data_IF_509915421088
#
_entry.id   IF_509915421088
#
_cell.length_a   1.000
_cell.length_b   1.000
_cell.length_c   1.000
_cell.angle_alpha   90.00
_cell.angle_beta   90.00
_cell.angle_gamma   90.00
#
_symmetry.space_group_name_H-M   'P 1'
#
loop_
_entity.id
_entity.type
_entity.pdbx_description
1 polymer ?
#
# COMPACT_ATOMS: atom_id res chain seq x y z
N UNK A 1 1.18 9.87 -13.07
CA UNK A 1 -0.12 10.10 -12.20
C UNK A 1 -1.21 9.64 -12.21
N UNK A 2 -2.04 8.98 -11.04
CA UNK A 2 -3.55 8.21 -11.76
C UNK A 2 -4.34 9.74 -12.82
N UNK A 3 -5.34 9.44 -13.52
CA UNK A 3 -6.56 10.53 -13.39
C UNK A 3 -6.69 11.26 -12.63
N UNK A 4 -7.34 12.18 -12.42
CA UNK A 4 -8.19 12.80 -11.10
C UNK A 4 -9.15 12.25 -10.62
N UNK A 5 -9.75 11.41 -11.82
CA UNK A 5 -11.47 10.75 -11.62
C UNK A 5 -10.74 9.52 -10.62
N UNK A 6 -9.61 8.95 -10.73
CA UNK A 6 -8.90 7.48 -10.34
C UNK A 6 -8.14 7.96 -9.04
N UNK A 7 -8.42 9.17 -8.53
CA UNK A 7 -7.61 9.59 -6.89
C UNK A 7 -9.03 9.68 -6.12
N UNK A 8 -8.75 8.90 -5.08
CA UNK A 8 -9.60 9.03 -3.55
C UNK A 8 -9.23 9.82 -2.95
N UNK A 9 -10.29 10.77 -2.10
CA UNK A 9 -9.70 11.80 -1.05
C UNK A 9 -9.12 10.53 0.58
N UNK A 10 -8.12 10.76 0.22
CA UNK A 10 -7.53 9.94 1.77
C UNK A 10 -6.59 8.98 0.83
N UNK A 11 -6.73 7.78 2.02
CA UNK A 11 -6.15 6.73 1.67
C UNK A 11 -7.00 5.19 1.65
N UNK A 12 -6.45 4.35 1.17
CA UNK A 12 -7.17 2.96 0.97
C UNK A 12 -7.07 2.56 2.48
N UNK A 13 -8.01 1.74 3.02
CA UNK A 13 -7.52 0.95 4.17
C UNK A 13 -7.05 -0.44 3.86
N UNK A 14 -7.12 -1.27 2.84
CA UNK A 14 -6.54 -2.28 2.91
C UNK A 14 -8.09 -2.86 2.72
N UNK A 15 -8.15 -4.67 2.39
CA UNK A 15 -9.41 -5.16 2.75
C UNK A 15 -10.63 -5.34 1.87
N UNK A 16 -10.66 -3.64 1.20
CA UNK A 16 -11.69 -3.53 0.22
C UNK A 16 -12.36 -4.66 -0.75
N UNK A 17 -13.34 -4.42 -0.96
CA UNK A 17 -14.14 -5.43 -2.33
C UNK A 17 -13.96 -4.55 -3.35
N UNK A 18 -13.60 -5.20 -4.48
CA UNK A 18 -12.97 -4.18 -5.83
C UNK A 18 -14.19 -5.20 -6.39
N UNK A 19 -14.65 -4.02 -7.34
CA UNK A 19 -15.53 -4.57 -8.43
C UNK A 19 -14.98 -3.93 -9.91
N UNK A 20 -14.73 -4.51 -11.16
CA UNK A 20 -14.56 -3.86 -12.17
C UNK A 20 -15.66 -4.66 -12.94
N UNK A 21 -16.23 -3.43 -13.73
CA UNK A 21 -17.25 -3.77 -14.67
C UNK A 21 -16.60 -3.53 -16.62
N UNK A 22 -17.05 -4.36 -16.99
CA UNK A 22 -16.50 -3.98 -18.54
C UNK A 22 -14.70 -4.19 -18.41
N UNK A 23 -13.75 -4.48 -17.68
CA UNK A 23 -12.67 -4.00 -18.10
C UNK A 23 -11.68 -5.33 -18.70
N UNK A 24 -12.88 -6.42 -19.17
CA UNK A 24 -11.70 -7.44 -19.74
C UNK A 24 -12.55 -8.06 -20.60
N UNK A 25 -12.00 -8.43 -21.91
CA UNK A 25 -12.50 -9.19 -22.66
C UNK A 25 -13.58 -10.04 -22.81
N UNK A 26 -13.16 -11.06 -21.57
CA UNK A 26 -14.01 -12.64 -21.55
C UNK A 26 -14.54 -12.79 -20.00
N UNK A 27 -14.53 -11.76 -19.48
CA UNK A 27 -15.01 -11.58 -18.21
C UNK A 27 -15.94 -10.08 -18.08
N UNK A 28 -17.24 -9.54 -18.17
CA UNK A 28 -18.14 -8.53 -18.45
C UNK A 28 -17.82 -7.96 -16.81
N UNK A 29 -17.91 -8.67 -15.73
CA UNK A 29 -17.63 -8.55 -14.21
C UNK A 29 -16.40 -9.10 -13.56
N UNK A 30 -15.68 -8.61 -13.00
CA UNK A 30 -14.41 -9.45 -12.20
C UNK A 30 -14.25 -9.02 -10.33
N UNK A 31 -15.01 -9.66 -9.91
CA UNK A 31 -14.40 -8.96 -7.93
C UNK A 31 -13.79 -9.55 -7.56
N UNK A 32 -13.26 -9.22 -6.52
CA UNK A 32 -12.30 -9.92 -5.69
C UNK A 32 -12.36 -8.82 -3.95
N UNK A 33 -11.35 -9.42 -3.25
CA UNK A 33 -11.14 -8.88 -2.17
C UNK A 33 -9.48 -8.00 -1.91
N UNK A 34 -9.72 -7.27 -1.70
CA UNK A 34 -7.79 -6.35 -1.38
C UNK A 34 -7.48 -7.22 0.22
N UNK A 35 -5.93 -7.90 0.30
CA UNK A 35 -5.65 -8.63 1.18
C UNK A 35 -5.75 -7.66 2.50
N UNK A 36 -5.93 -8.13 3.54
CA UNK A 36 -6.19 -7.31 5.19
C UNK A 36 -4.70 -7.32 5.42
N UNK A 37 -3.64 -6.48 4.98
CA UNK A 37 -2.40 -6.36 5.20
C UNK A 37 -1.97 -5.24 5.99
N UNK A 38 -1.30 -5.07 7.15
CA UNK A 38 -0.28 -4.34 7.97
C UNK A 38 1.05 -4.32 7.51
N UNK A 39 1.20 -3.23 6.84
CA UNK A 39 2.85 -3.03 6.12
C UNK A 39 3.19 -1.88 7.34
N UNK A 40 4.44 -1.98 7.57
CA UNK A 40 4.87 -0.49 8.46
C UNK A 40 6.19 -0.59 8.23
N UNK A 41 7.01 0.86 8.64
CA UNK A 41 8.61 0.56 8.37
C UNK A 41 8.69 1.31 9.61
N UNK A 42 10.56 1.06 9.94
CA UNK A 42 11.04 1.70 10.62
C UNK A 42 11.99 1.77 10.50
N UNK A 43 12.69 3.15 10.80
CA UNK A 43 14.32 3.75 10.79
C UNK A 43 14.91 3.32 12.18
N UNK A 44 16.52 3.63 11.97
CA UNK A 44 17.07 3.65 13.30
C UNK A 44 18.46 4.34 12.89
N UNK A 45 18.58 5.62 12.96
CA UNK A 45 20.07 6.43 13.09
C UNK A 45 21.04 6.25 13.43
N UNK A 46 21.96 7.09 13.68
CA UNK A 46 23.53 6.25 13.67
C UNK A 46 23.62 6.30 15.06
N UNK A 47 23.00 6.77 15.80
CA UNK A 47 23.06 7.01 17.41
C UNK A 47 22.16 5.55 18.26
N UNK A 48 21.42 5.40 17.64
CA UNK A 48 20.88 4.09 17.70
C UNK A 48 19.49 4.50 18.54
N UNK A 49 18.92 5.88 18.37
CA UNK A 49 17.41 6.03 17.87
C UNK A 49 16.11 5.02 16.84
N UNK A 50 15.05 4.88 17.31
CA UNK A 50 14.41 3.83 16.23
C UNK A 50 13.10 5.07 16.27
N UNK A 51 12.50 5.06 14.83
CA UNK A 51 11.03 5.81 14.75
C UNK A 51 10.42 4.95 13.47
N UNK A 52 9.07 4.56 14.03
CA UNK A 52 8.61 3.94 13.34
C UNK A 52 6.83 4.09 13.32
N UNK A 53 6.42 3.99 11.72
CA UNK A 53 4.89 3.93 11.38
C UNK A 53 4.69 3.50 10.54
N UNK A 54 3.41 3.22 10.18
CA UNK A 54 2.65 2.41 9.85
C UNK A 54 2.36 3.06 8.26
N UNK A 55 2.54 2.10 6.67
CA UNK A 55 2.35 2.14 5.94
C UNK A 55 0.33 2.65 6.04
N UNK A 56 1.06 3.22 5.23
CA UNK A 56 -0.71 3.93 3.99
C UNK A 56 -0.74 3.69 3.01
N UNK A 57 -2.01 2.38 2.57
CA UNK A 57 -2.73 2.38 1.23
C UNK A 57 -2.74 3.37 0.15
N UNK A 58 -1.48 4.03 -0.74
CA UNK A 58 -1.68 5.09 -1.26
C UNK A 58 -2.21 4.44 -2.80
N UNK A 59 -1.54 3.35 -3.37
CA UNK A 59 -1.95 3.01 -4.90
C UNK A 59 -2.67 1.77 -4.80
N UNK A 60 -3.67 1.61 -5.64
CA UNK A 60 -3.73 -0.05 -6.20
C UNK A 60 -3.40 0.41 -7.70
N UNK A 61 -2.80 -0.51 -8.13
CA UNK A 61 -2.88 -0.52 -9.59
C UNK A 61 -3.24 -2.01 -10.08
N UNK A 62 -4.26 -2.15 -10.84
CA UNK A 62 -5.15 -3.34 -11.48
C UNK A 62 -4.54 -3.43 -13.14
N UNK A 63 -3.39 -4.70 -13.58
CA UNK A 63 -3.37 -4.81 -14.46
C UNK A 63 -4.73 -6.28 -15.03
N UNK A 64 -5.68 -5.90 -15.82
CA UNK A 64 -6.56 -7.16 -16.09
C UNK A 64 -6.01 -7.49 -17.10
N UNK A 65 -5.22 -7.94 -17.97
CA UNK A 65 -4.43 -8.71 -18.69
C UNK A 65 -3.92 -9.78 -18.16
N UNK A 66 -2.90 -9.26 -17.44
CA UNK A 66 -2.26 -10.34 -16.79
C UNK A 66 -2.66 -10.52 -15.68
N UNK A 67 -4.28 -10.25 -14.84
CA UNK A 67 -4.72 -10.48 -14.14
C UNK A 67 -4.27 -10.41 -12.54
N UNK A 68 -3.38 -9.25 -12.32
CA UNK A 68 -2.27 -9.05 -11.32
C UNK A 68 -2.98 -7.40 -10.93
N UNK A 69 -2.79 -7.61 -9.26
CA UNK A 69 -3.50 -6.17 -8.62
C UNK A 69 -1.94 -6.11 -8.06
N UNK A 70 -1.56 -4.85 -7.56
CA UNK A 70 0.32 -4.08 -7.18
C UNK A 70 -0.57 -3.36 -6.38
N UNK A 71 -0.30 -3.03 -4.87
CA UNK A 71 -0.36 -2.58 -3.77
C UNK A 71 0.65 -1.43 -3.56
N UNK A 72 0.51 -0.29 -3.50
CA UNK A 72 1.62 0.35 -3.02
C UNK A 72 1.08 1.32 -1.48
N UNK A 73 2.05 0.66 -0.07
CA UNK A 73 2.23 1.26 0.84
C UNK A 73 3.31 2.88 1.26
N UNK A 74 3.01 3.84 1.61
CA UNK A 74 3.48 5.36 1.75
C UNK A 74 4.00 4.75 3.17
N UNK A 75 5.30 5.45 3.15
CA UNK A 75 5.84 5.54 4.82
C UNK A 75 6.36 6.32 4.82
N UNK A 76 5.93 7.29 5.89
CA UNK A 76 6.95 8.59 6.06
C UNK A 76 8.19 8.63 7.46
N UNK A 77 8.92 8.63 7.35
CA UNK A 77 9.82 8.44 8.61
C UNK A 77 10.31 10.23 9.12
N UNK A 78 10.51 10.88 9.92
CA UNK A 78 11.20 11.96 10.00
C UNK A 78 12.46 11.26 9.42
N UNK A 79 13.73 12.41 9.26
CA UNK A 79 14.97 12.49 9.60
C UNK A 79 15.68 13.31 10.00
N UNK A 80 16.92 12.78 11.10
CA UNK A 80 17.67 13.85 11.78
C UNK A 80 18.80 14.05 11.28
N UNK A 81 19.57 14.90 12.33
CA UNK A 81 21.35 15.61 11.72
C UNK A 81 22.10 13.96 11.82
N UNK A 82 21.69 13.01 12.86
CA UNK A 82 22.50 11.84 12.67
C UNK A 82 22.19 10.66 11.62
N UNK A 83 21.27 11.35 10.23
CA UNK A 83 21.38 10.28 9.39
C UNK A 83 20.30 9.02 9.81
N UNK A 84 19.99 7.80 8.86
CA UNK A 84 19.66 6.74 8.83
C UNK A 84 20.44 5.55 8.52
N UNK A 85 20.54 5.08 9.72
CA UNK A 85 21.66 3.53 9.75
C UNK A 85 21.25 2.65 9.05
N UNK A 86 19.48 2.24 8.97
CA UNK A 86 18.89 0.96 8.90
C UNK A 86 17.67 1.88 8.68
N UNK A 87 16.78 1.10 7.34
CA UNK A 87 15.21 0.80 7.32
C UNK A 87 15.10 -0.47 7.64
N UNK A 88 13.97 -1.17 8.41
CA UNK A 88 13.25 -2.08 8.69
C UNK A 88 11.79 -1.88 8.06
N UNK A 89 11.46 -3.12 7.03
CA UNK A 89 10.14 -3.25 6.96
C UNK A 89 9.74 -4.49 7.26
N UNK A 90 8.25 -4.08 8.29
CA UNK A 90 7.16 -5.43 8.32
C UNK A 90 5.94 -5.53 7.81
N UNK A 91 5.81 -6.65 7.81
CA UNK A 91 4.22 -7.22 6.89
C UNK A 91 3.83 -8.11 7.75
N UNK A 92 2.46 -8.10 8.10
CA UNK A 92 1.37 -9.05 9.16
C UNK A 92 0.15 -9.10 8.48
N UNK A 93 -0.59 -10.07 8.41
CA UNK A 93 -1.87 -10.06 8.23
C UNK A 93 -2.86 -9.58 8.81
N UNK A 94 -3.84 -8.74 8.95
CA UNK A 94 -4.98 -8.18 10.10
C UNK A 94 -5.76 -9.53 10.40
N UNK A 95 -5.93 -9.53 11.74
CA UNK A 95 -6.74 -10.43 12.54
C UNK A 95 -8.17 -9.65 12.08
N UNK A 96 -9.06 -10.29 11.75
CA UNK A 96 -10.63 -9.50 11.18
C UNK A 96 -11.22 -9.48 12.13
#
# INVERSE_FOLDING_TARGET
MAPPSLVTEGYLRGNEDVELVAMHPEHERFSFRLPNLLIAAAMTDHVGYRYGSPGRLDTIFIDMEAMRVSLVWRVVLPIYEDGVARVDVAMCGRLE
#
